data_IF_701928885205
#
_entry.id   IF_701928885205
#
_cell.length_a   1.000
_cell.length_b   1.000
_cell.length_c   1.000
_cell.angle_alpha   90.00
_cell.angle_beta   90.00
_cell.angle_gamma   90.00
#
_symmetry.space_group_name_H-M   'P 1'
#
loop_
_entity.id
_entity.type
_entity.pdbx_description
1 polymer ?
#
# COMPACT_ATOMS: atom_id res chain seq x y z
N UNK A 1 -45.39 45.47 -9.45
CA UNK A 1 -45.19 44.13 -9.30
C UNK A 1 -44.10 43.79 -9.24
N UNK A 2 -43.08 43.57 -8.16
CA UNK A 2 -41.81 43.28 -7.80
C UNK A 2 -41.04 43.15 -6.71
N UNK A 3 -41.62 42.07 -6.64
CA UNK A 3 -41.12 41.30 -5.14
C UNK A 3 -40.81 39.70 -5.87
N UNK A 4 -40.20 38.70 -5.24
CA UNK A 4 -39.47 37.54 -5.62
C UNK A 4 -38.18 37.34 -6.01
N UNK A 5 -37.28 38.48 -5.43
CA UNK A 5 -35.98 38.52 -5.75
C UNK A 5 -35.69 37.28 -3.97
N UNK A 6 -36.45 36.70 -3.51
CA UNK A 6 -36.37 36.02 -2.55
C UNK A 6 -35.08 35.97 -1.99
N UNK A 7 -34.01 35.81 -1.13
CA UNK A 7 -32.85 35.74 -0.67
C UNK A 7 -31.72 34.69 -1.16
N UNK A 8 -31.09 34.92 -1.80
CA UNK A 8 -29.81 34.17 -2.11
C UNK A 8 -29.31 34.32 -0.94
N UNK A 9 -29.29 33.00 0.23
CA UNK A 9 -28.60 33.39 1.36
C UNK A 9 -27.44 32.54 0.49
N UNK A 10 -26.09 32.85 1.08
CA UNK A 10 -24.66 32.65 0.36
C UNK A 10 -24.88 30.80 0.96
N UNK A 11 -25.04 29.85 0.48
CA UNK A 11 -24.70 28.72 0.45
C UNK A 11 -23.60 28.43 0.96
N UNK A 12 -22.96 28.33 2.43
CA UNK A 12 -22.00 28.28 3.11
C UNK A 12 -21.25 26.75 2.81
N UNK A 13 -20.03 26.97 2.25
CA UNK A 13 -19.25 26.01 1.03
C UNK A 13 -19.69 24.80 1.80
N UNK A 14 -18.97 24.90 3.32
CA UNK A 14 -19.02 23.67 3.99
C UNK A 14 -19.76 23.98 5.47
N UNK A 15 -20.57 22.24 5.89
CA UNK A 15 -20.73 22.53 7.12
C UNK A 15 -19.41 22.25 7.95
N UNK A 16 -19.08 23.23 9.01
CA UNK A 16 -17.99 23.03 10.14
C UNK A 16 -17.86 21.73 10.84
N UNK A 17 -19.02 20.86 10.98
CA UNK A 17 -19.43 19.70 11.76
C UNK A 17 -18.33 18.65 10.88
N UNK A 18 -18.42 18.96 9.32
CA UNK A 18 -17.55 17.63 8.43
C UNK A 18 -16.15 17.78 9.02
N UNK A 19 -15.32 19.11 9.01
CA UNK A 19 -14.23 19.45 9.43
C UNK A 19 -13.83 19.21 10.77
N UNK A 20 -14.54 19.43 11.63
CA UNK A 20 -14.62 18.86 12.96
C UNK A 20 -14.24 17.38 13.41
N UNK A 21 -15.29 16.48 12.31
CA UNK A 21 -15.13 15.23 12.15
C UNK A 21 -13.88 14.67 11.67
N UNK A 22 -13.36 15.08 10.72
CA UNK A 22 -12.06 14.80 9.90
C UNK A 22 -10.82 15.10 11.25
N UNK A 23 -10.95 16.16 11.75
CA UNK A 23 -9.56 16.91 12.45
C UNK A 23 -9.48 15.75 13.42
N UNK A 24 -11.05 15.38 14.05
CA UNK A 24 -10.96 14.18 15.16
C UNK A 24 -10.11 12.67 14.62
N UNK A 25 -10.89 12.62 13.29
CA UNK A 25 -10.62 10.88 12.88
C UNK A 25 -9.08 10.91 12.43
N UNK A 26 -8.59 12.44 12.06
CA UNK A 26 -7.06 12.30 11.85
C UNK A 26 -6.17 11.99 13.06
N UNK A 27 -6.72 13.09 14.36
CA UNK A 27 -6.19 13.18 15.41
C UNK A 27 -6.18 11.77 16.29
N UNK A 28 -7.21 10.78 16.36
CA UNK A 28 -7.41 9.57 16.32
C UNK A 28 -6.02 8.58 15.71
N UNK A 29 -6.03 8.99 14.57
CA UNK A 29 -5.26 8.15 13.51
C UNK A 29 -3.66 8.40 14.10
N UNK A 30 -3.41 9.69 14.62
CA UNK A 30 -2.01 9.95 14.71
C UNK A 30 -1.51 9.26 16.33
N UNK A 31 -2.64 9.47 17.22
CA UNK A 31 -2.45 8.81 18.57
C UNK A 31 -2.53 7.52 18.36
N UNK A 32 -3.16 6.71 17.15
CA UNK A 32 -2.73 5.06 16.84
C UNK A 32 -1.70 4.91 16.94
N UNK A 33 -1.09 5.59 15.53
CA UNK A 33 0.45 5.62 15.41
C UNK A 33 1.19 5.47 16.16
N UNK A 34 1.27 6.38 17.10
CA UNK A 34 1.98 7.09 18.73
C UNK A 34 1.48 5.91 19.56
N UNK A 35 0.76 5.50 19.66
CA UNK A 35 0.70 4.09 20.62
C UNK A 35 1.23 2.64 20.34
N UNK A 36 1.46 2.53 19.19
CA UNK A 36 1.65 1.58 18.12
C UNK A 36 3.32 1.57 18.35
N UNK A 37 3.77 3.03 18.18
CA UNK A 37 4.91 3.49 18.18
C UNK A 37 5.44 2.78 19.70
N UNK A 38 5.48 3.49 20.63
CA UNK A 38 5.08 3.10 22.00
C UNK A 38 4.88 1.59 22.25
N UNK A 39 4.22 0.77 22.16
CA UNK A 39 4.36 -0.59 21.98
C UNK A 39 5.28 -1.27 21.51
N UNK A 40 5.55 -1.11 20.71
CA UNK A 40 6.70 -1.15 19.73
C UNK A 40 8.19 -1.33 20.04
N UNK A 41 8.22 -0.41 21.18
CA UNK A 41 9.68 0.37 21.45
C UNK A 41 9.59 -0.43 23.20
N UNK A 42 8.51 -0.66 23.87
CA UNK A 42 8.39 -1.50 24.74
C UNK A 42 8.89 -2.85 24.34
N UNK A 43 8.43 -3.53 23.42
CA UNK A 43 8.82 -4.79 22.98
C UNK A 43 10.17 -5.08 22.15
N UNK A 44 11.06 -3.69 22.27
CA UNK A 44 12.34 -3.43 21.66
C UNK A 44 12.96 -3.64 23.03
N UNK A 45 12.62 -3.42 23.75
CA UNK A 45 13.33 -3.55 25.36
C UNK A 45 13.15 -4.43 25.76
N UNK A 46 12.14 -5.44 25.58
CA UNK A 46 11.88 -6.99 25.86
C UNK A 46 13.09 -7.79 25.77
N UNK A 47 13.68 -8.94 26.87
CA UNK A 47 14.73 -9.82 26.72
C UNK A 47 14.92 -10.08 24.86
N UNK A 48 13.61 -10.28 24.02
CA UNK A 48 13.87 -10.70 22.33
C UNK A 48 13.56 -9.43 21.87
N UNK A 49 13.89 -8.82 22.23
CA UNK A 49 14.06 -7.14 21.23
C UNK A 49 15.25 -7.42 19.91
N UNK A 50 14.78 -7.27 18.36
CA UNK A 50 15.36 -7.09 18.07
C UNK A 50 15.50 -6.12 16.91
N UNK A 51 16.15 -5.60 16.32
CA UNK A 51 16.89 -4.21 15.22
C UNK A 51 14.95 -3.53 14.16
N UNK A 52 14.63 -4.83 13.91
CA UNK A 52 13.32 -4.93 13.07
C UNK A 52 12.21 -4.13 14.06
N UNK A 53 11.98 -4.24 15.20
CA UNK A 53 11.10 -3.62 16.35
C UNK A 53 11.59 -2.38 16.48
N UNK A 54 12.59 -2.26 16.64
CA UNK A 54 13.07 -0.47 16.47
C UNK A 54 12.90 0.06 15.22
N UNK A 55 13.10 -0.25 13.75
CA UNK A 55 12.93 -0.34 12.78
C UNK A 55 11.11 0.49 13.12
N UNK A 56 10.22 -0.64 13.40
CA UNK A 56 8.93 -0.19 13.42
C UNK A 56 8.34 0.63 14.41
N UNK A 57 8.97 0.91 15.47
CA UNK A 57 9.07 2.18 16.79
C UNK A 57 9.20 3.33 15.91
N UNK A 58 10.45 3.49 14.40
CA UNK A 58 10.26 4.63 14.31
C UNK A 58 9.35 5.18 12.76
N UNK A 59 9.18 3.75 12.25
CA UNK A 59 8.35 3.63 11.17
C UNK A 59 6.68 4.49 11.50
N UNK A 60 6.16 4.00 12.47
CA UNK A 60 4.70 4.64 12.99
C UNK A 60 4.88 5.62 12.87
N UNK A 61 5.65 6.61 14.02
CA UNK A 61 5.46 8.01 14.10
C UNK A 61 5.86 8.87 12.25
N UNK A 62 6.81 8.39 11.44
CA UNK A 62 6.90 8.74 10.60
C UNK A 62 4.94 8.67 9.39
N UNK A 63 4.48 7.31 9.77
CA UNK A 63 3.12 7.82 9.25
C UNK A 63 2.05 8.50 9.99
N UNK A 64 2.46 8.69 11.40
CA UNK A 64 1.83 9.96 11.78
C UNK A 64 1.78 10.83 11.42
N UNK A 65 3.12 11.12 10.98
CA UNK A 65 3.74 12.46 10.64
C UNK A 65 2.85 12.73 8.38
N UNK A 66 3.33 11.80 8.20
CA UNK A 66 2.52 11.56 7.11
C UNK A 66 1.41 11.76 7.06
N UNK A 67 0.07 11.66 7.51
CA UNK A 67 -1.22 11.53 8.11
C UNK A 67 -1.20 13.26 8.17
N UNK A 68 -0.67 13.90 8.98
CA UNK A 68 -0.68 15.34 9.24
C UNK A 68 -0.54 16.20 7.64
N UNK A 69 0.84 15.50 6.64
CA UNK A 69 1.08 16.52 5.96
C UNK A 69 0.25 16.16 4.79
N UNK A 70 -0.35 14.70 4.92
CA UNK A 70 -1.30 14.64 3.81
C UNK A 70 -2.88 15.37 3.74
N UNK A 71 -3.49 15.70 5.48
CA UNK A 71 -4.62 15.81 5.27
C UNK A 71 -4.24 17.89 5.39
N UNK A 72 -3.07 18.53 5.72
CA UNK A 72 -2.71 19.90 5.31
C UNK A 72 -3.02 20.41 3.85
N UNK A 73 -2.31 18.84 2.99
CA UNK A 73 -2.88 19.25 1.48
C UNK A 73 -3.79 18.95 1.05
N UNK A 74 -4.88 18.21 1.63
CA UNK A 74 -6.29 17.84 1.38
C UNK A 74 -6.68 19.43 1.95
N UNK A 75 -6.57 19.89 2.25
CA UNK A 75 -7.47 20.84 3.38
C UNK A 75 -6.83 22.50 2.59
N UNK A 76 -5.71 22.54 1.28
CA UNK A 76 -5.15 23.27 0.87
C UNK A 76 -5.58 22.84 -0.61
N UNK A 77 -5.95 21.73 -1.04
CA UNK A 77 -6.19 20.97 -2.45
C UNK A 77 -8.54 21.72 -2.49
N UNK A 78 -9.14 21.40 -1.17
CA UNK A 78 -10.39 21.76 -0.97
C UNK A 78 -10.71 23.51 -0.59
N UNK A 79 -9.61 24.56 -0.56
CA UNK A 79 -9.55 25.56 -0.53
C UNK A 79 -9.45 26.00 -1.99
N UNK A 80 -8.42 25.30 -2.70
CA UNK A 80 -8.40 25.99 -4.57
C UNK A 80 -9.80 25.83 -4.96
N UNK A 81 -10.10 24.48 -4.23
CA UNK A 81 -11.30 23.97 -5.14
C UNK A 81 -12.55 25.13 -5.21
N UNK A 82 -12.71 25.75 -4.04
CA UNK A 82 -13.34 26.67 -3.59
C UNK A 82 -13.50 28.13 -3.78
N UNK A 83 -12.60 28.01 -4.40
CA UNK A 83 -12.06 29.72 -4.83
C UNK A 83 -12.52 30.01 -6.31
N UNK A 84 -13.09 28.62 -6.99
CA UNK A 84 -13.49 28.32 -8.06
C UNK A 84 -12.43 28.04 -9.12
N UNK A 85 -11.19 28.05 -9.01
CA UNK A 85 -10.14 27.41 -9.86
C UNK A 85 -10.35 25.65 -10.39
N UNK A 86 -11.43 24.90 -10.87
CA UNK A 86 -11.52 24.04 -11.19
C UNK A 86 -10.01 23.62 -11.82
N UNK A 87 -9.02 24.42 -12.20
CA UNK A 87 -7.70 24.09 -12.97
C UNK A 87 -6.80 23.72 -11.84
N UNK A 88 -6.74 23.84 -10.40
CA UNK A 88 -5.97 23.31 -9.48
C UNK A 88 -5.94 21.53 -9.32
N UNK A 89 -6.12 21.21 -10.97
CA UNK A 89 -5.53 19.73 -11.03
C UNK A 89 -4.19 19.77 -10.47
N UNK A 90 -3.82 18.72 -9.90
CA UNK A 90 -2.50 17.86 -9.23
C UNK A 90 -1.56 18.78 -9.97
N UNK A 91 -1.29 19.59 -8.64
CA UNK A 91 0.26 20.05 -8.84
C UNK A 91 0.88 20.32 -10.79
N UNK A 92 0.79 21.45 -11.29
CA UNK A 92 1.22 21.22 -12.95
C UNK A 92 2.68 20.78 -12.94
N UNK A 93 3.30 20.74 -11.85
CA UNK A 93 4.74 19.92 -11.51
C UNK A 93 4.50 18.06 -11.71
N UNK A 94 3.33 17.81 -12.17
CA UNK A 94 3.33 16.09 -11.98
C UNK A 94 2.85 15.72 -12.95
N UNK A 95 1.70 16.67 -14.54
CA UNK A 95 2.10 16.53 -15.84
C UNK A 95 3.34 16.77 -16.56
N UNK A 96 3.85 17.41 -15.86
CA UNK A 96 5.12 17.98 -16.69
C UNK A 96 6.31 16.86 -16.10
N UNK A 97 6.11 15.68 -15.15
CA UNK A 97 6.98 15.44 -14.32
C UNK A 97 6.62 13.41 -14.87
N UNK A 98 5.71 13.20 -15.94
CA UNK A 98 5.27 12.37 -16.28
C UNK A 98 6.62 12.03 -17.69
N UNK A 99 7.46 11.92 -17.25
CA UNK A 99 8.83 11.59 -18.04
C UNK A 99 8.18 10.47 -18.99
N UNK A 100 7.91 10.96 -20.12
CA UNK A 100 7.82 9.39 -21.50
C UNK A 100 8.97 8.71 -21.15
N UNK A 101 8.18 7.21 -20.95
CA UNK A 101 9.67 6.10 -21.51
C UNK A 101 10.34 6.45 -22.49
N UNK A 102 11.35 6.72 -22.63
CA UNK A 102 11.96 6.68 -24.10
C UNK A 102 11.67 5.18 -24.59
N UNK A 103 11.23 5.03 -25.99
CA UNK A 103 11.17 3.75 -26.76
C UNK A 103 12.32 3.08 -26.33
N UNK A 104 13.74 3.63 -25.71
CA UNK A 104 15.03 3.06 -25.69
C UNK A 104 15.15 2.26 -24.36
N UNK A 105 14.52 2.79 -23.23
CA UNK A 105 14.10 2.33 -21.92
C UNK A 105 13.29 0.64 -22.48
N UNK A 106 12.39 0.65 -23.33
CA UNK A 106 12.42 -1.39 -23.28
C UNK A 106 13.66 -1.60 -24.70
N UNK A 107 14.52 -2.72 -23.61
CA UNK A 107 14.91 -3.38 -24.28
C UNK A 107 14.66 -3.31 -25.60
N UNK A 108 15.31 -2.78 -26.36
CA UNK A 108 15.06 -3.14 -28.42
C UNK A 108 14.84 -4.47 -28.11
N UNK A 109 13.74 -4.91 -28.84
CA UNK A 109 13.22 -5.96 -28.70
C UNK A 109 14.33 -7.37 -29.27
N UNK A 110 14.73 -7.97 -27.91
CA UNK A 110 15.99 -8.63 -28.63
C UNK A 110 15.02 -9.96 -29.41
N UNK A 111 15.40 -9.41 -30.78
CA UNK A 111 16.04 -10.99 -31.37
C UNK A 111 16.68 -11.86 -30.76
N UNK A 112 15.52 -12.46 -29.46
CA UNK A 112 16.49 -13.84 -28.83
C UNK A 112 16.72 -14.64 -30.04
N UNK A 113 17.84 -14.55 -30.36
CA UNK A 113 18.86 -15.40 -30.56
C UNK A 113 18.57 -16.21 -29.38
N UNK A 114 18.27 -17.52 -29.99
CA UNK A 114 17.69 -18.70 -28.73
C UNK A 114 18.90 -19.30 -28.28
N UNK A 115 19.93 -18.88 -27.53
CA UNK A 115 21.09 -19.72 -27.03
C UNK A 115 20.89 -19.64 -25.46
N UNK A 116 20.42 -20.50 -25.69
CA UNK A 116 20.07 -21.27 -23.67
C UNK A 116 18.84 -20.47 -22.94
N UNK A 117 17.71 -20.71 -23.65
CA UNK A 117 15.75 -20.52 -22.66
C UNK A 117 16.56 -21.31 -21.57
N UNK A 118 16.80 -20.90 -20.39
CA UNK A 118 16.65 -21.95 -18.87
C UNK A 118 14.76 -22.03 -18.39
N UNK A 119 14.51 -23.08 -20.00
CA UNK A 119 13.54 -23.57 -19.57
C UNK A 119 13.08 -23.75 -18.09
N UNK A 120 12.04 -23.56 -17.39
CA UNK A 120 11.90 -23.37 -16.39
C UNK A 120 11.35 -24.85 -16.49
N UNK A 121 11.94 -26.04 -16.07
CA UNK A 121 10.82 -27.53 -16.31
C UNK A 121 10.22 -27.44 -14.62
N UNK A 122 9.37 -27.43 -14.77
CA UNK A 122 8.43 -27.98 -13.63
C UNK A 122 8.53 -29.08 -13.21
N UNK A 123 9.36 -29.44 -12.34
CA UNK A 123 9.88 -30.92 -12.12
C UNK A 123 8.72 -31.79 -11.05
N UNK A 124 7.78 -31.11 -10.31
CA UNK A 124 7.05 -31.41 -9.51
C UNK A 124 5.69 -32.23 -9.73
N UNK A 125 5.26 -32.25 -11.27
CA UNK A 125 4.82 -32.98 -11.95
C UNK A 125 5.08 -34.77 -12.50
N UNK A 126 6.52 -34.45 -12.49
CA UNK A 126 7.18 -35.81 -12.60
C UNK A 126 7.73 -36.61 -11.32
N UNK A 127 7.69 -35.97 -10.26
CA UNK A 127 7.93 -36.23 -9.07
C UNK A 127 6.68 -36.79 -8.26
N UNK A 128 5.67 -36.58 -8.47
CA UNK A 128 4.40 -36.67 -8.00
C UNK A 128 3.80 -38.20 -8.91
N UNK A 129 4.31 -38.32 -10.34
CA UNK A 129 4.05 -39.66 -10.40
C UNK A 129 5.36 -40.43 -10.57
N UNK A 130 6.35 -40.66 -9.99
CA UNK A 130 7.59 -41.40 -9.59
C UNK A 130 7.50 -41.26 -7.87
N UNK A 131 6.57 -40.90 -7.86
CA UNK A 131 6.20 -41.50 -6.16
C UNK A 131 5.66 -42.85 -5.98
N UNK A 132 6.23 -43.69 -5.01
CA UNK A 132 5.99 -45.22 -5.09
C UNK A 132 4.59 -44.94 -4.47
N UNK A 133 3.87 -45.70 -4.70
CA UNK A 133 2.28 -46.20 -4.30
C UNK A 133 2.61 -46.50 -2.85
N UNK A 134 2.07 -46.26 -1.78
CA UNK A 134 1.85 -46.84 -0.47
C UNK A 134 2.05 -47.87 -0.15
N UNK A 135 0.78 -48.65 -1.23
CA UNK A 135 0.16 -49.76 -0.66
C UNK A 135 1.21 -50.85 -1.48
N UNK A 136 1.96 -50.32 -2.54
CA UNK A 136 3.55 -51.78 -2.53
C UNK A 136 4.24 -51.19 -1.62
N UNK A 137 4.86 -50.33 -0.88
CA UNK A 137 5.85 -50.67 0.11
C UNK A 137 5.58 -51.11 1.12
N UNK A 138 4.44 -51.37 1.30
CA UNK A 138 3.77 -52.06 2.42
C UNK A 138 3.70 -53.70 2.43
N UNK A 139 3.33 -53.97 1.26
CA UNK A 139 3.41 -55.22 0.54
C UNK A 139 4.53 -55.95 0.73
N UNK A 140 5.77 -55.07 -0.05
CA UNK A 140 7.04 -55.49 0.02
C UNK A 140 7.77 -55.88 1.42
N UNK A 141 7.37 -54.35 2.52
CA UNK A 141 7.58 -55.10 3.58
C UNK A 141 7.27 -56.15 4.76
N UNK A 142 5.89 -56.92 4.28
CA UNK A 142 4.99 -57.78 4.62
C UNK A 142 6.14 -59.25 4.44
N UNK A 143 6.18 -59.26 3.14
CA UNK A 143 6.55 -59.97 2.16
C UNK A 143 8.50 -60.80 2.69
N UNK A 144 9.01 -59.27 2.94
CA UNK A 144 10.16 -59.51 3.55
C UNK A 144 10.19 -59.90 5.21
N UNK A 145 9.05 -60.31 5.94
CA UNK A 145 9.11 -60.17 7.13
C UNK A 145 8.67 -61.65 7.35
N UNK A 146 7.97 -62.69 6.16
CA UNK A 146 7.57 -63.38 6.44
C UNK A 146 8.23 -65.00 5.48
N UNK A 147 9.57 -64.54 5.48
CA UNK A 147 10.97 -65.77 4.71
C UNK A 147 11.91 -65.76 5.83
#
# INVERSE_FOLDING_TARGET
MKESRENQDPQEPFPLRVRIVQIIFLALGVIATLLLAWWQYERWQSTSGSFQNLGYALQWPIFGIFLIVTYRKYIEYERERLLGDDEAAVEKYAEDQLTEVPEDFLAPSATRESETAEVFEDHRRRDARSAPLPAQEERRKRQANEG
#
